data_IF_009286486892
#
_entry.id   IF_009286486892
#
_cell.length_a   1.000
_cell.length_b   1.000
_cell.length_c   1.000
_cell.angle_alpha   90.00
_cell.angle_beta   90.00
_cell.angle_gamma   90.00
#
_symmetry.space_group_name_H-M   'P 1'
#
loop_
_entity.id
_entity.type
_entity.pdbx_description
1 polymer ?
#
# COMPACT_ATOMS: atom_id res chain seq x y z
N UNK A 1 -9.49 -2.78 -17.16
CA UNK A 1 -10.09 -2.03 -16.17
C UNK A 1 -9.41 -1.00 -15.91
N UNK A 2 -9.45 0.03 -15.49
CA UNK A 2 -8.74 1.66 -14.87
C UNK A 2 -7.85 0.82 -13.59
N UNK A 3 -6.65 1.01 -13.42
CA UNK A 3 -6.39 0.68 -11.60
C UNK A 3 -5.88 2.17 -10.74
N UNK A 4 -6.52 2.38 -10.34
CA UNK A 4 -6.93 3.93 -9.51
C UNK A 4 -6.09 3.40 -8.81
N UNK A 5 -4.79 4.35 -8.19
CA UNK A 5 -4.17 4.73 -7.24
C UNK A 5 -4.93 5.93 -6.27
N UNK A 6 -5.11 5.27 -5.16
CA UNK A 6 -5.37 6.80 -3.97
C UNK A 6 -4.89 7.12 -3.32
N UNK A 7 -4.05 7.90 -3.59
CA UNK A 7 -3.12 8.62 -2.30
C UNK A 7 -3.98 10.00 -1.88
N UNK A 8 -4.29 10.77 -1.02
CA UNK A 8 -5.13 11.50 -0.47
C UNK A 8 -5.11 12.92 -1.39
N UNK A 9 -5.81 13.97 -1.94
CA UNK A 9 -6.27 14.31 -3.08
C UNK A 9 -7.03 13.87 -4.52
N UNK A 10 -7.51 14.61 -5.51
CA UNK A 10 -8.02 13.48 -6.25
C UNK A 10 -7.56 12.82 -7.00
N UNK A 11 -7.97 11.54 -7.25
CA UNK A 11 -6.67 10.63 -7.65
C UNK A 11 -6.57 10.72 -8.88
N UNK A 12 -5.66 10.47 -8.82
CA UNK A 12 -3.95 10.79 -10.38
C UNK A 12 -5.15 9.76 -11.06
N UNK A 13 -6.08 10.05 -12.05
CA UNK A 13 -6.91 8.93 -13.25
C UNK A 13 -5.72 8.89 -14.14
N UNK A 14 -5.17 7.81 -14.13
CA UNK A 14 -4.52 7.15 -15.46
C UNK A 14 -4.99 6.45 -16.39
N UNK A 15 -6.44 7.12 -17.00
CA UNK A 15 -7.22 6.67 -17.66
C UNK A 15 -6.63 6.40 -19.18
N UNK A 16 -6.73 4.72 -18.95
CA UNK A 16 -6.55 4.13 -20.92
C UNK A 16 -5.04 3.70 -21.02
N UNK A 17 -4.46 4.31 -19.99
CA UNK A 17 -3.20 3.14 -20.02
C UNK A 17 -2.96 2.16 -19.88
N UNK A 18 -2.73 1.60 -21.80
CA UNK A 18 -1.90 0.14 -21.32
C UNK A 18 -0.78 -0.42 -20.56
N UNK A 19 -1.30 -1.39 -19.36
CA UNK A 19 -0.15 -1.14 -18.79
C UNK A 19 0.18 -2.90 -18.12
N UNK A 20 1.42 -3.64 -17.44
CA UNK A 20 1.89 -4.77 -17.24
C UNK A 20 1.51 -4.61 -15.77
N UNK A 21 1.18 -6.07 -15.05
CA UNK A 21 1.14 -5.68 -13.57
C UNK A 21 2.10 -7.35 -13.43
N UNK A 22 3.21 -7.62 -13.21
CA UNK A 22 4.15 -8.90 -12.88
C UNK A 22 4.68 -8.53 -11.28
N UNK A 23 4.57 -10.12 -11.12
CA UNK A 23 5.17 -10.69 -9.75
C UNK A 23 5.64 -11.63 -10.16
N UNK A 24 7.39 -11.35 -9.40
CA UNK A 24 8.09 -12.36 -9.16
C UNK A 24 8.81 -12.48 -7.85
N UNK A 25 8.55 -13.64 -7.11
CA UNK A 25 8.46 -13.96 -5.60
C UNK A 25 9.09 -15.17 -5.74
N UNK A 26 10.13 -15.32 -4.43
CA UNK A 26 10.40 -16.60 -3.92
C UNK A 26 10.28 -17.40 -2.38
N UNK A 27 9.63 -18.76 -2.20
CA UNK A 27 9.77 -18.86 -1.07
C UNK A 27 10.76 -19.92 -0.97
N UNK A 28 11.42 -19.85 0.46
CA UNK A 28 12.42 -20.87 1.05
C UNK A 28 11.65 -22.22 0.91
N UNK A 29 12.05 -23.32 0.87
CA UNK A 29 11.43 -25.24 0.53
C UNK A 29 10.72 -25.08 1.87
N UNK A 30 9.83 -25.63 1.74
CA UNK A 30 8.26 -26.01 2.76
C UNK A 30 8.67 -27.23 3.27
N UNK A 31 8.24 -28.37 3.96
CA UNK A 31 8.00 -29.28 4.44
C UNK A 31 6.19 -29.56 4.14
N UNK A 32 6.04 -30.54 3.49
CA UNK A 32 4.36 -30.91 3.05
C UNK A 32 3.29 -30.94 4.14
N UNK A 33 2.05 -30.16 3.64
CA UNK A 33 0.31 -30.47 4.66
C UNK A 33 -0.53 -30.60 3.94
N UNK A 34 -1.41 -30.69 4.59
CA UNK A 34 -2.97 -31.48 3.86
C UNK A 34 -3.97 -29.54 4.57
N UNK A 35 -4.73 -29.18 3.97
CA UNK A 35 -5.83 -28.02 3.99
C UNK A 35 -4.98 -26.32 3.96
N UNK A 36 -5.91 -25.54 5.01
CA UNK A 36 -5.06 -24.19 4.72
C UNK A 36 -3.64 -24.42 5.18
N UNK A 37 -2.96 -23.62 4.53
CA UNK A 37 -1.90 -22.83 4.24
C UNK A 37 -1.38 -21.53 4.65
N UNK A 38 -0.65 -21.10 5.75
CA UNK A 38 0.41 -19.96 5.60
C UNK A 38 1.86 -20.12 5.63
N UNK A 39 2.51 -19.14 4.46
CA UNK A 39 3.82 -19.80 4.40
C UNK A 39 4.47 -17.91 4.41
N UNK A 40 5.43 -18.40 5.42
CA UNK A 40 6.17 -16.46 5.98
C UNK A 40 7.85 -16.43 4.86
N UNK A 41 7.98 -15.69 4.89
CA UNK A 41 9.71 -15.52 4.44
C UNK A 41 9.18 -15.43 2.56
N UNK A 42 8.19 -15.17 1.78
CA UNK A 42 7.94 -14.99 0.42
C UNK A 42 8.75 -13.66 0.09
N UNK A 43 9.60 -13.78 -0.82
CA UNK A 43 10.56 -12.44 -1.11
C UNK A 43 10.14 -12.25 -2.31
N UNK A 44 10.46 -11.37 -2.86
CA UNK A 44 9.82 -10.58 -4.77
C UNK A 44 9.88 -9.19 -4.46
N UNK A 45 9.38 -9.03 -5.94
CA UNK A 45 9.10 -7.83 -6.79
C UNK A 45 7.56 -7.61 -7.60
N UNK A 46 7.08 -6.77 -7.18
CA UNK A 46 5.67 -6.49 -8.26
C UNK A 46 6.27 -5.52 -8.91
N UNK A 47 5.93 -5.37 -10.00
CA UNK A 47 5.60 -4.38 -10.47
C UNK A 47 4.66 -4.01 -11.82
N UNK A 48 3.89 -2.52 -11.63
CA UNK A 48 2.99 -2.57 -12.24
C UNK A 48 3.41 -1.27 -13.73
N UNK A 49 4.00 -1.36 -14.84
CA UNK A 49 4.47 -0.69 -15.62
C UNK A 49 3.42 0.09 -16.79
N UNK A 50 3.44 0.78 -17.21
CA UNK A 50 3.08 1.17 -18.35
C UNK A 50 3.75 1.10 -19.78
N UNK A 51 3.16 0.66 -20.48
CA UNK A 51 3.49 -0.41 -21.80
C UNK A 51 4.39 0.66 -22.79
N UNK A 52 3.72 1.93 -22.76
CA UNK A 52 4.28 3.17 -23.44
C UNK A 52 4.70 4.64 -22.54
N UNK A 53 5.81 5.39 -22.40
CA UNK A 53 5.72 6.04 -21.08
C UNK A 53 4.86 7.09 -21.56
N UNK A 54 4.23 7.49 -19.84
CA UNK A 54 3.57 8.37 -19.72
C UNK A 54 3.57 9.44 -18.85
N UNK A 55 3.20 10.67 -18.92
CA UNK A 55 4.00 11.84 -18.52
C UNK A 55 2.84 12.38 -17.60
N UNK A 56 3.28 12.92 -16.18
CA UNK A 56 2.47 13.21 -15.14
C UNK A 56 3.01 13.84 -14.36
N UNK A 57 2.59 15.55 -14.06
CA UNK A 57 2.95 15.90 -12.93
C UNK A 57 4.30 16.56 -13.22
N UNK A 58 5.15 16.80 -14.31
CA UNK A 58 6.47 17.34 -15.14
C UNK A 58 7.31 16.22 -14.69
N UNK A 59 7.12 14.38 -14.16
CA UNK A 59 7.48 13.63 -14.66
C UNK A 59 7.11 12.56 -15.97
N UNK A 60 8.11 12.21 -16.80
CA UNK A 60 7.72 11.22 -17.60
C UNK A 60 8.66 10.16 -17.63
N UNK A 61 7.76 8.94 -17.59
CA UNK A 61 8.28 7.45 -16.97
C UNK A 61 6.96 6.28 -17.63
N UNK A 62 7.70 5.07 -16.85
CA UNK A 62 6.77 3.62 -17.14
C UNK A 62 6.30 3.05 -16.06
N UNK A 63 7.39 3.53 -14.80
CA UNK A 63 7.18 2.88 -13.98
C UNK A 63 5.97 3.93 -12.70
N UNK A 64 4.79 3.10 -12.98
CA UNK A 64 3.81 3.32 -12.32
C UNK A 64 3.99 3.33 -11.05
N UNK A 65 4.14 2.20 -10.78
CA UNK A 65 4.62 1.34 -9.23
C UNK A 65 5.32 0.06 -9.17
N UNK A 66 6.07 0.31 -8.30
CA UNK A 66 7.06 -1.24 -8.07
C UNK A 66 7.12 -1.27 -7.00
N UNK A 67 6.97 -2.34 -6.14
CA UNK A 67 7.04 -2.68 -4.68
C UNK A 67 8.12 -4.11 -4.50
N UNK A 68 9.30 -3.60 -3.64
CA UNK A 68 9.81 -4.77 -3.50
C UNK A 68 9.68 -5.21 -1.66
N UNK A 69 9.65 -6.21 -1.52
CA UNK A 69 9.09 -7.16 -0.43
C UNK A 69 10.10 -7.89 -0.09
N UNK A 70 10.12 -8.20 0.86
CA UNK A 70 10.64 -9.49 1.69
C UNK A 70 9.89 -9.70 2.86
N UNK A 71 9.71 -10.85 3.00
CA UNK A 71 8.95 -11.94 5.07
C UNK A 71 7.59 -11.34 4.43
N UNK A 72 7.11 -11.42 3.13
CA UNK A 72 5.67 -11.71 3.34
C UNK A 72 4.94 -12.96 3.31
N UNK A 73 3.34 -13.36 4.05
CA UNK A 73 2.80 -14.30 3.50
C UNK A 73 2.09 -14.40 2.73
N UNK A 74 2.63 -16.12 2.00
CA UNK A 74 1.44 -16.80 1.14
C UNK A 74 0.59 -17.33 1.87
N UNK A 75 -0.68 -17.28 1.45
CA UNK A 75 -1.48 -17.88 1.98
C UNK A 75 -2.68 -18.31 1.22
N UNK A 76 -3.16 -19.53 0.96
CA UNK A 76 -4.44 -20.32 0.55
C UNK A 76 -4.78 -21.50 1.28
N UNK A 77 -5.67 -22.58 -0.08
CA UNK A 77 -5.92 -23.77 0.63
C UNK A 77 -5.11 -24.69 -0.52
N UNK A 78 -4.58 -26.00 0.38
CA UNK A 78 -3.65 -27.19 -0.90
C UNK A 78 -5.23 -27.72 -1.54
N UNK A 79 -4.95 -27.90 -2.60
CA UNK A 79 -5.60 -28.52 -3.97
C UNK A 79 -6.86 -26.97 -4.10
N UNK A 80 -6.86 -26.34 -4.05
CA UNK A 80 -7.63 -24.75 -3.95
C UNK A 80 -6.67 -23.98 -5.37
N UNK A 81 -7.56 -22.93 -5.86
CA UNK A 81 -6.84 -22.20 -7.16
C UNK A 81 -7.13 -20.79 -6.53
N UNK A 82 -7.20 -20.46 -5.44
CA UNK A 82 -7.17 -19.54 -4.68
C UNK A 82 -6.59 -19.07 -3.97
N UNK A 83 -6.22 -17.61 -3.06
CA UNK A 83 -4.97 -17.58 -2.18
C UNK A 83 -4.70 -16.12 -1.91
N UNK A 84 -3.60 -16.02 -1.49
CA UNK A 84 -3.30 -14.43 -1.21
C UNK A 84 -1.91 -14.35 -0.88
N UNK A 85 -1.07 -12.98 -1.08
CA UNK A 85 0.15 -12.63 -0.86
C UNK A 85 -0.23 -11.36 0.25
N UNK A 86 0.18 -11.27 1.49
CA UNK A 86 -0.24 -10.03 2.17
C UNK A 86 1.91 -9.89 2.77
N UNK A 87 1.37 -8.65 3.12
CA UNK A 87 2.80 -8.06 3.92
C UNK A 87 2.48 -6.94 4.64
N UNK A 88 3.13 -6.43 6.20
CA UNK A 88 2.98 -5.32 6.65
C UNK A 88 4.71 -5.49 7.20
N UNK A 89 4.74 -4.10 7.48
CA UNK A 89 6.28 -3.20 7.90
C UNK A 89 5.71 -3.18 9.40
N UNK A 90 4.84 -3.45 9.87
CA UNK A 90 4.21 -3.28 11.20
C UNK A 90 4.14 -5.52 11.86
N UNK A 91 4.03 -4.97 10.86
CA UNK A 91 3.94 -6.92 11.03
C UNK A 91 5.39 -7.52 10.71
N UNK A 92 6.36 -7.26 10.28
CA UNK A 92 7.79 -7.85 10.34
C UNK A 92 8.20 -7.66 9.29
N UNK A 93 7.42 -7.55 7.76
CA UNK A 93 7.99 -7.76 6.36
C UNK A 93 8.42 -6.21 6.43
N UNK A 94 9.54 -6.69 5.52
CA UNK A 94 10.09 -5.36 4.81
C UNK A 94 9.38 -4.86 3.36
N UNK A 95 9.42 -3.64 2.88
CA UNK A 95 8.16 -3.52 2.15
C UNK A 95 8.52 -1.67 1.66
N UNK A 96 8.78 -1.62 0.54
CA UNK A 96 9.08 -0.49 -0.10
C UNK A 96 8.60 0.08 -1.50
N UNK A 97 8.09 1.02 -1.66
CA UNK A 97 7.60 1.74 -3.22
C UNK A 97 8.61 1.85 -3.82
N UNK A 98 8.63 2.42 -5.51
CA UNK A 98 8.97 3.13 -6.49
C UNK A 98 8.35 3.61 -6.88
N UNK A 99 8.22 4.59 -7.94
CA UNK A 99 6.88 5.22 -9.23
C UNK A 99 8.08 6.38 -9.75
N UNK A 100 8.03 6.32 -11.07
CA UNK A 100 8.31 7.68 -11.41
C UNK A 100 7.44 9.02 -11.18
N UNK A 101 6.40 8.77 -10.50
CA UNK A 101 5.30 10.16 -10.46
C UNK A 101 5.14 10.28 -8.86
N UNK A 102 5.30 9.24 -8.22
CA UNK A 102 4.89 9.30 -6.80
C UNK A 102 6.21 9.14 -5.70
N UNK A 103 6.33 10.08 -5.01
CA UNK A 103 7.76 10.11 -4.30
C UNK A 103 6.57 9.47 -2.62
N UNK A 104 8.09 8.59 -2.29
CA UNK A 104 7.95 7.82 -1.27
C UNK A 104 8.71 7.88 0.06
N UNK A 105 8.94 8.63 0.34
CA UNK A 105 10.63 8.83 0.97
C UNK A 105 9.97 9.12 2.49
N UNK A 106 8.90 9.98 2.62
CA UNK A 106 8.17 10.01 3.73
C UNK A 106 7.22 8.61 4.16
N UNK A 107 7.56 7.56 3.38
CA UNK A 107 6.78 6.54 4.24
C UNK A 107 7.46 5.93 5.64
N UNK A 108 6.66 5.75 6.44
CA UNK A 108 7.38 4.87 8.23
C UNK A 108 6.68 3.92 7.72
N UNK A 109 5.05 3.32 7.19
CA UNK A 109 4.81 2.06 6.87
C UNK A 109 3.66 1.83 6.21
N UNK A 110 4.20 0.69 5.38
CA UNK A 110 3.62 -0.15 4.42
C UNK A 110 3.37 -1.15 4.49
N UNK A 111 2.07 -1.31 3.82
CA UNK A 111 1.15 -2.86 3.49
C UNK A 111 0.93 -2.80 2.40
N UNK A 112 0.61 -4.58 2.01
CA UNK A 112 0.46 -4.68 0.84
C UNK A 112 -0.81 -6.09 1.29
N UNK A 113 -1.48 -6.22 0.09
CA UNK A 113 -2.11 -7.22 0.25
C UNK A 113 -2.52 -7.84 -1.76
N UNK A 114 -2.26 -9.00 -1.86
CA UNK A 114 -2.70 -9.31 -3.49
C UNK A 114 -3.65 -10.68 -3.43
N UNK A 115 -5.16 -10.42 -4.21
CA UNK A 115 -6.17 -11.75 -3.95
C UNK A 115 -5.60 -12.44 -5.46
N UNK A 116 -5.23 -13.57 -5.25
CA UNK A 116 -4.55 -14.60 -6.42
C UNK A 116 -6.20 -15.64 -6.61
N UNK A 117 -7.28 -15.10 -7.64
CA UNK A 117 -8.11 -15.56 -7.94
C UNK A 117 -8.00 -16.85 -9.19
N UNK A 118 -8.06 -17.60 -9.59
CA UNK A 118 -8.22 -18.88 -10.34
C UNK A 118 -6.75 -18.99 -11.09
N UNK A 119 -5.85 -19.38 -9.72
CA UNK A 119 -4.60 -19.70 -10.31
C UNK A 119 -4.56 -21.08 -11.02
N UNK A 120 -4.21 -21.49 -11.94
CA UNK A 120 -3.88 -22.36 -13.44
C UNK A 120 -3.80 -23.59 -13.03
N UNK A 121 -2.77 -23.64 -11.51
CA UNK A 121 -1.99 -24.68 -10.98
C UNK A 121 -2.80 -24.96 -9.30
N UNK A 122 -3.48 -25.63 -8.93
CA UNK A 122 -3.91 -25.43 -7.55
C UNK A 122 -2.61 -25.66 -6.79
N UNK A 123 -2.53 -24.89 -5.55
CA UNK A 123 -2.06 -25.02 -4.80
C UNK A 123 -1.41 -26.44 -4.41
N UNK A 124 -0.17 -27.17 -4.27
CA UNK A 124 -0.16 -28.59 -4.51
C UNK A 124 0.74 -29.01 -2.59
N UNK A 125 0.40 -30.48 -2.82
CA UNK A 125 1.15 -31.04 -1.75
C UNK A 125 2.40 -30.58 -1.67
N UNK A 126 3.30 -30.14 -0.48
CA UNK A 126 4.73 -29.81 -0.80
C UNK A 126 5.48 -30.71 -1.08
N UNK A 127 5.38 -32.25 -1.23
CA UNK A 127 6.18 -33.08 -1.22
C UNK A 127 6.97 -33.74 -2.46
N UNK A 128 6.89 -32.75 -3.59
CA UNK A 128 7.18 -33.58 -4.93
C UNK A 128 7.37 -31.93 -5.95
N UNK A 129 9.07 -32.45 -6.02
CA UNK A 129 9.90 -30.63 -7.11
C UNK A 129 9.26 -30.59 -8.17
N UNK A 130 8.29 -29.97 -8.08
CA UNK A 130 7.81 -29.69 -9.38
C UNK A 130 6.71 -28.49 -9.21
N UNK A 131 6.09 -28.43 -8.42
CA UNK A 131 4.10 -27.49 -8.59
C UNK A 131 4.16 -26.10 -8.30
N UNK A 132 5.08 -25.83 -8.28
CA UNK A 132 5.43 -24.01 -7.99
C UNK A 132 6.59 -23.47 -8.40
N UNK A 133 6.61 -23.65 -9.94
CA UNK A 133 7.32 -22.79 -10.43
C UNK A 133 7.15 -21.93 -11.25
N UNK A 134 6.17 -22.03 -11.83
CA UNK A 134 5.35 -21.43 -12.56
C UNK A 134 3.59 -20.85 -12.54
N UNK A 135 2.37 -19.84 -11.77
CA UNK A 135 1.50 -20.22 -11.94
C UNK A 135 0.85 -18.52 -12.58
N UNK A 136 -0.21 -18.47 -12.82
CA UNK A 136 -0.88 -17.10 -14.12
C UNK A 136 -1.95 -17.20 -13.56
N UNK A 137 -2.10 -15.37 -12.63
CA UNK A 137 -3.01 -15.83 -11.96
C UNK A 137 -4.02 -14.40 -12.15
N UNK A 138 -4.98 -14.20 -12.43
CA UNK A 138 -5.81 -12.79 -12.63
C UNK A 138 -5.76 -12.01 -11.36
N UNK A 139 -4.99 -10.95 -10.96
CA UNK A 139 -4.54 -9.74 -9.91
C UNK A 139 -5.05 -8.95 -9.60
N UNK A 140 -5.73 -8.87 -8.46
CA UNK A 140 -6.50 -7.71 -7.75
C UNK A 140 -5.97 -7.71 -6.57
N UNK A 141 -5.40 -5.84 -6.34
CA UNK A 141 -4.71 -5.62 -4.77
C UNK A 141 -5.06 -4.47 -4.78
N UNK A 142 -5.48 -4.08 -3.71
CA UNK A 142 -5.01 -2.62 -3.01
C UNK A 142 -3.34 -1.97 -2.30
N UNK A 143 -2.79 -1.39 -3.09
CA UNK A 143 -1.68 -0.61 -2.00
C UNK A 143 -2.27 0.66 -1.19
N UNK A 144 -1.80 0.33 0.17
CA UNK A 144 -2.06 2.01 0.77
C UNK A 144 -0.66 2.43 1.31
N UNK A 145 -0.56 3.25 0.81
CA UNK A 145 0.64 4.07 1.70
C UNK A 145 -0.43 4.44 2.79
N UNK A 146 0.36 4.57 4.46
CA UNK A 146 0.10 5.47 5.07
C UNK A 146 1.17 6.61 5.09
N UNK A 147 0.27 7.77 4.59
CA UNK A 147 1.17 8.91 4.80
C UNK A 147 1.36 9.25 6.22
N UNK A 148 2.30 9.18 7.23
CA UNK A 148 2.21 10.21 8.44
C UNK A 148 2.88 11.01 8.63
N UNK A 149 1.64 12.24 7.71
CA UNK A 149 1.85 13.12 7.94
C UNK A 149 0.72 13.11 9.03
N UNK A 150 1.49 13.52 10.64
CA UNK A 150 0.90 14.30 11.39
C UNK A 150 0.23 15.65 11.14
N UNK A 151 -0.79 15.41 10.67
CA UNK A 151 -1.23 16.79 10.28
C UNK A 151 -1.36 18.28 11.22
N UNK A 152 0.08 18.55 11.70
CA UNK A 152 0.23 19.56 12.22
C UNK A 152 -0.10 20.74 11.73
N UNK A 153 -1.50 21.17 12.78
CA UNK A 153 -2.46 22.11 12.31
C UNK A 153 -2.19 23.27 11.96
N UNK A 154 -2.25 24.00 10.56
CA UNK A 154 -1.28 25.02 9.66
C UNK A 154 -1.16 25.94 10.72
N UNK A 155 0.14 26.64 10.28
CA UNK A 155 0.26 27.99 11.33
C UNK A 155 -0.94 28.84 11.86
N UNK A 156 -2.19 29.27 10.61
CA UNK A 156 -3.17 29.78 10.73
C UNK A 156 -4.25 29.41 11.54
N UNK A 157 -4.00 27.75 11.43
CA UNK A 157 -5.22 27.54 12.69
C UNK A 157 -4.84 27.19 14.22
N UNK A 158 -3.30 27.50 14.52
CA UNK A 158 -2.71 28.07 15.86
C UNK A 158 -3.05 29.58 15.67
N UNK A 159 -2.83 30.29 14.92
CA UNK A 159 -3.37 31.62 15.27
C UNK A 159 -5.01 31.77 15.34
N UNK A 160 -5.98 31.33 14.65
CA UNK A 160 -7.20 31.33 15.28
C UNK A 160 -7.10 30.84 16.46
N UNK A 161 -6.65 29.52 17.30
CA UNK A 161 -7.07 29.15 18.33
C UNK A 161 -6.28 30.50 19.62
N UNK A 162 -5.28 30.81 19.74
CA UNK A 162 -4.84 32.01 20.32
C UNK A 162 -5.55 33.40 19.78
N UNK A 163 -6.22 33.67 19.16
CA UNK A 163 -7.12 34.82 18.80
C UNK A 163 -8.25 34.65 19.77
N UNK A 164 -8.91 33.44 19.16
CA UNK A 164 -10.34 32.51 20.20
C UNK A 164 -9.63 32.95 21.51
N UNK A 165 -8.82 32.56 21.88
CA UNK A 165 -8.89 32.44 23.77
C UNK A 165 -8.10 33.92 24.15
N UNK A 166 -7.40 34.60 23.22
CA UNK A 166 -7.54 35.73 23.42
C UNK A 166 -8.59 36.70 23.79
N UNK A 167 -9.70 36.39 22.84
CA UNK A 167 -11.00 37.28 22.90
C UNK A 167 -11.95 37.06 23.69
N UNK A 168 -11.56 35.76 24.21
CA UNK A 168 -12.62 35.26 25.91
C UNK A 168 -11.91 35.92 27.06
N UNK A 169 -10.57 35.61 26.64
CA UNK A 169 -9.50 36.49 27.83
C UNK A 169 -9.96 37.68 28.56
N UNK A 170 -9.84 38.65 26.77
CA UNK A 170 -10.54 40.10 26.95
C UNK A 170 -11.89 40.52 27.18
N UNK A 171 -12.99 39.49 26.67
CA UNK A 171 -14.37 39.51 27.22
C UNK A 171 -14.49 39.17 28.25
N UNK A 172 -13.71 38.42 29.68
CA UNK A 172 -14.22 37.88 30.90
C UNK A 172 -13.83 39.60 31.55
N UNK A 173 -12.38 39.87 31.40
CA UNK A 173 -11.77 41.12 31.69
C UNK A 173 -12.80 42.18 31.78
N UNK A 174 -13.56 42.10 30.85
CA UNK A 174 -14.36 43.51 30.36
C UNK A 174 -15.65 43.99 31.19
N UNK A 175 -16.27 42.20 31.42
CA UNK A 175 -17.31 42.05 32.89
C UNK A 175 -16.77 42.10 33.56
N UNK A 176 -15.67 41.88 34.33
CA UNK A 176 -15.13 41.90 35.99
C UNK A 176 -15.47 43.33 35.92
N UNK A 177 -14.92 44.20 35.54
CA UNK A 177 -14.93 45.46 35.79
C UNK A 177 -15.53 46.39 35.59
N UNK A 178 -17.16 46.34 34.93
CA UNK A 178 -18.18 46.73 34.86
C UNK A 178 -19.38 46.43 36.14
N UNK A 179 -18.55 45.35 37.18
CA UNK A 179 -19.52 45.06 38.52
C UNK A 179 -18.62 45.63 39.40
N UNK A 180 -17.58 46.28 39.30
CA UNK A 180 -16.72 46.87 40.18
C UNK A 180 -16.93 48.78 40.36
N UNK A 181 -18.11 49.09 40.15
CA UNK A 181 -18.65 50.52 39.81
C UNK A 181 -20.12 50.55 40.31
#
# INVERSE_FOLDING_TARGET
MPVIFSILGAPPVLQGVASTLKLDATLPSQTGGSGAFSLSGLSGTMAFTANDPVSYLSATGTNLLTVFFSDAALNGTIGASTGGVSGSTVGGSTISFTSDFLDFSALTAADMSLSLSAVFSTFGNFGTPSRLRNFRATLGGQFSSDPAQALIPEPGTWAMLVAGFGLVGVSVRRRRRVLIA
#
